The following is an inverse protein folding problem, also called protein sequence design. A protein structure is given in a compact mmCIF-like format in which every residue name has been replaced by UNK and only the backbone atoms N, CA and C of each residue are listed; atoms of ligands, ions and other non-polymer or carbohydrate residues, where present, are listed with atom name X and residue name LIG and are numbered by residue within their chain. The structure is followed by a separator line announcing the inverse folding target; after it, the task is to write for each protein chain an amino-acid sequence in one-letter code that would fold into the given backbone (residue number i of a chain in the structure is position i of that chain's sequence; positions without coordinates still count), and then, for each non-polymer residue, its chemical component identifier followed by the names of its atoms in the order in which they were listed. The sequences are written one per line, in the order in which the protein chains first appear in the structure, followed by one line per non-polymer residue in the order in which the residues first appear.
data_IF_749985950517
#
_entry.id   IF_749985950517
#
_cell.length_a   1.000
_cell.length_b   1.000
_cell.length_c   1.000
_cell.angle_alpha   90.00
_cell.angle_beta   90.00
_cell.angle_gamma   90.00
#
_symmetry.space_group_name_H-M   'P 1'
#
loop_
_entity.id
_entity.type
_entity.pdbx_description
1 polymer ?
#
# COMPACT_ATOMS: atom_id res chain seq x y z
N UNK A 1 -40.20 30.24 -14.50
CA UNK A 1 -39.52 29.19 -15.44
C UNK A 1 -39.99 27.94 -15.40
N UNK A 2 -40.83 27.44 -16.65
CA UNK A 2 -40.73 26.01 -16.58
C UNK A 2 -39.37 25.16 -16.87
N UNK A 3 -38.31 24.86 -16.17
CA UNK A 3 -37.23 23.82 -16.22
C UNK A 3 -37.48 22.45 -16.71
N UNK A 4 -38.12 21.81 -17.99
CA UNK A 4 -38.31 20.86 -18.79
C UNK A 4 -37.36 20.21 -17.79
N UNK A 5 -37.29 19.17 -17.47
CA UNK A 5 -36.30 18.09 -16.65
C UNK A 5 -35.88 17.12 -18.36
N UNK A 6 -34.79 17.13 -18.57
CA UNK A 6 -34.60 16.31 -19.91
C UNK A 6 -34.41 15.01 -18.60
N UNK A 7 -35.19 14.34 -19.21
CA UNK A 7 -35.29 12.66 -19.18
C UNK A 7 -34.46 12.26 -19.79
N UNK A 8 -32.87 11.24 -19.29
CA UNK A 8 -32.20 10.69 -20.24
C UNK A 8 -31.71 9.21 -19.31
N UNK A 9 -31.66 8.10 -19.99
CA UNK A 9 -31.54 6.58 -19.51
C UNK A 9 -30.39 6.25 -19.66
N UNK A 10 -29.71 5.83 -18.31
CA UNK A 10 -28.52 5.23 -18.49
C UNK A 10 -28.33 3.89 -17.90
N UNK A 11 -27.67 2.56 -18.38
CA UNK A 11 -27.50 1.82 -17.78
C UNK A 11 -27.23 2.05 -15.95
N UNK A 12 -26.20 2.11 -16.04
CA UNK A 12 -25.27 2.29 -14.71
C UNK A 12 -25.02 4.36 -14.43
N UNK A 13 -25.37 4.70 -13.38
CA UNK A 13 -24.56 5.78 -12.84
C UNK A 13 -23.72 5.51 -11.70
N UNK A 14 -22.38 6.11 -12.36
CA UNK A 14 -21.58 6.07 -10.95
C UNK A 14 -21.33 7.35 -10.81
N UNK A 15 -21.44 7.33 -9.27
CA UNK A 15 -20.67 8.89 -8.55
C UNK A 15 -19.72 9.20 -7.71
N UNK A 16 -19.20 10.17 -8.30
CA UNK A 16 -17.49 10.45 -8.18
C UNK A 16 -16.76 10.21 -9.23
N UNK A 17 -16.29 11.25 -9.80
CA UNK A 17 -15.01 10.95 -10.59
C UNK A 17 -13.59 10.81 -9.90
N UNK A 18 -13.35 10.42 -8.77
CA UNK A 18 -12.11 9.62 -7.96
C UNK A 18 -11.50 8.54 -9.09
N UNK A 19 -10.86 8.11 -8.50
CA UNK A 19 -9.87 7.18 -9.41
C UNK A 19 -10.61 5.54 -9.17
N UNK A 20 -11.20 5.57 -8.08
CA UNK A 20 -12.36 4.28 -8.35
C UNK A 20 -13.37 4.43 -9.14
N UNK A 21 -14.04 5.71 -8.82
CA UNK A 21 -15.34 6.14 -10.12
C UNK A 21 -14.83 5.29 -11.45
N UNK A 22 -13.53 6.99 -11.75
CA UNK A 22 -13.28 6.71 -12.83
C UNK A 22 -12.84 5.02 -13.29
N UNK A 23 -12.30 4.61 -12.74
CA UNK A 23 -11.62 2.91 -13.23
C UNK A 23 -13.13 2.01 -13.40
N UNK A 24 -14.05 2.55 -12.48
CA UNK A 24 -15.23 1.44 -12.47
C UNK A 24 -16.42 1.56 -13.71
N UNK A 25 -16.04 2.92 -14.52
CA UNK A 25 -16.31 3.45 -15.45
C UNK A 25 -15.94 2.79 -16.52
N UNK A 26 -14.58 2.66 -16.84
CA UNK A 26 -13.56 2.84 -17.59
C UNK A 26 -13.77 1.21 -18.21
N UNK A 27 -13.89 -0.07 -16.88
CA UNK A 27 -14.51 -1.29 -17.34
C UNK A 27 -15.78 -1.77 -17.66
N UNK A 28 -17.02 -1.06 -16.95
CA UNK A 28 -18.18 -0.86 -17.23
C UNK A 28 -18.14 -0.66 -18.73
N UNK A 29 -17.80 0.45 -19.36
CA UNK A 29 -17.79 0.95 -20.59
C UNK A 29 -17.51 -0.04 -21.74
N UNK A 30 -15.98 -0.90 -20.89
CA UNK A 30 -15.37 -1.71 -21.75
C UNK A 30 -15.75 -3.03 -22.20
N UNK A 31 -16.96 -3.23 -21.07
CA UNK A 31 -17.80 -4.24 -20.69
C UNK A 31 -19.21 -3.87 -21.62
N UNK A 32 -19.19 -2.63 -22.41
CA UNK A 32 -20.26 -2.56 -23.89
C UNK A 32 -21.58 -2.23 -22.72
N UNK A 33 -21.58 -1.46 -21.04
CA UNK A 33 -22.55 -0.77 -20.70
C UNK A 33 -22.59 0.80 -21.13
N UNK A 34 -23.53 1.67 -21.08
CA UNK A 34 -23.91 2.59 -21.17
C UNK A 34 -24.01 3.87 -19.90
N UNK A 35 -22.89 4.21 -19.80
CA UNK A 35 -22.03 4.76 -18.06
C UNK A 35 -22.29 6.26 -17.90
N UNK A 36 -22.88 6.78 -17.13
CA UNK A 36 -22.93 7.99 -16.62
C UNK A 36 -21.64 8.46 -15.80
N UNK A 37 -21.04 9.01 -15.16
CA UNK A 37 -20.20 9.52 -13.85
C UNK A 37 -20.55 10.83 -13.56
N UNK A 38 -21.05 11.05 -12.88
CA UNK A 38 -21.73 12.38 -11.96
C UNK A 38 -20.87 12.68 -10.88
N UNK A 39 -20.08 14.06 -11.23
CA UNK A 39 -19.24 14.42 -10.17
C UNK A 39 -19.64 15.88 -9.24
N UNK A 40 -19.05 16.22 -8.19
CA UNK A 40 -20.12 17.21 -7.29
C UNK A 40 -19.27 18.58 -7.87
N UNK A 41 -17.89 18.36 -7.44
CA UNK A 41 -16.68 19.31 -7.85
C UNK A 41 -16.45 19.16 -9.61
N UNK A 42 -15.90 21.02 -10.11
CA UNK A 42 -15.80 21.17 -11.05
C UNK A 42 -14.27 20.55 -12.02
N UNK A 43 -14.25 19.50 -10.76
CA UNK A 43 -12.84 19.14 -11.67
C UNK A 43 -12.63 17.29 -11.20
N UNK A 44 -12.22 16.55 -11.85
CA UNK A 44 -12.42 15.04 -12.00
C UNK A 44 -10.92 14.72 -11.15
N UNK A 45 -10.60 13.32 -10.87
CA UNK A 45 -9.33 12.74 -10.00
C UNK A 45 -9.56 12.82 -8.51
N UNK A 46 -10.78 12.98 -7.84
CA UNK A 46 -10.52 13.21 -6.25
C UNK A 46 -9.61 13.68 -5.86
N UNK A 47 -8.81 12.66 -4.56
CA UNK A 47 -7.68 13.00 -4.13
C UNK A 47 -6.47 13.20 -4.72
N UNK A 48 -6.56 12.54 -6.22
CA UNK A 48 -5.12 12.83 -6.92
C UNK A 48 -5.41 14.30 -8.28
N UNK A 49 -4.45 15.10 -7.38
CA UNK A 49 -4.55 15.84 -7.86
C UNK A 49 -3.09 17.01 -7.63
N UNK A 50 -2.10 17.14 -9.07
CA UNK A 50 -1.28 17.95 -9.07
C UNK A 50 -1.49 19.50 -9.47
N UNK A 51 -0.73 20.16 -8.02
CA UNK A 51 -0.70 21.75 -8.31
C UNK A 51 0.56 22.11 -8.91
N UNK A 52 0.00 23.42 -9.82
CA UNK A 52 1.32 24.28 -10.55
C UNK A 52 1.11 25.47 -9.72
N UNK A 53 2.18 25.87 -8.84
CA UNK A 53 2.03 27.64 -8.24
C UNK A 53 3.55 27.65 -7.95
N UNK A 54 3.76 29.12 -8.65
CA UNK A 54 5.06 29.85 -8.73
C UNK A 54 6.28 28.93 -9.18
N UNK A 55 5.86 28.21 -10.38
CA UNK A 55 7.22 27.43 -10.79
C UNK A 55 7.15 25.93 -10.19
N UNK A 56 6.70 25.66 -9.11
CA UNK A 56 6.83 24.67 -8.33
C UNK A 56 5.42 23.72 -8.32
N UNK A 57 5.88 22.45 -8.90
CA UNK A 57 4.51 21.46 -9.08
C UNK A 57 5.22 19.82 -7.33
N UNK A 58 3.66 20.44 -7.47
CA UNK A 58 3.16 19.28 -6.03
C UNK A 58 2.20 18.78 -5.45
N UNK A 59 1.81 17.54 -5.41
CA UNK A 59 0.64 16.49 -5.55
C UNK A 59 0.11 16.97 -3.74
N UNK A 60 -1.40 17.21 -3.90
CA UNK A 60 -2.43 17.05 -2.56
C UNK A 60 -2.59 15.89 -2.09
N UNK A 61 -2.17 14.95 -2.63
CA UNK A 61 -2.64 13.40 -2.08
C UNK A 61 -1.51 12.17 -2.90
N UNK A 62 -1.76 11.51 -2.99
CA UNK A 62 -0.54 10.15 -3.47
C UNK A 62 0.22 10.97 -4.58
N UNK A 63 1.33 11.14 -4.33
CA UNK A 63 2.21 10.62 -5.39
C UNK A 63 3.23 9.61 -6.38
N UNK A 64 2.70 8.62 -5.43
CA UNK A 64 3.23 7.31 -6.06
C UNK A 64 2.38 6.60 -6.17
N UNK A 65 2.05 5.42 -6.97
CA UNK A 65 1.45 4.07 -7.07
C UNK A 65 2.23 3.08 -7.37
N UNK A 66 1.52 2.06 -6.81
CA UNK A 66 1.79 0.50 -7.11
C UNK A 66 1.13 0.08 -8.18
N UNK A 67 1.36 -0.72 -9.12
CA UNK A 67 1.10 -1.53 -10.37
C UNK A 67 1.19 -3.22 -9.43
N UNK A 68 0.11 -3.33 -8.89
CA UNK A 68 0.13 -4.84 -7.65
C UNK A 68 -0.71 -5.77 -8.70
N UNK A 69 -1.62 -5.13 -9.75
CA UNK A 69 -2.77 -6.47 -9.76
C UNK A 69 -2.36 -6.30 -11.89
N UNK A 70 -2.85 -7.20 -12.33
CA UNK A 70 -2.68 -7.62 -14.26
C UNK A 70 -3.69 -6.55 -14.73
N UNK A 71 -4.90 -6.13 -13.98
CA UNK A 71 -6.23 -5.36 -14.43
C UNK A 71 -5.54 -3.71 -14.05
N UNK A 72 -4.80 -3.57 -13.13
CA UNK A 72 -4.27 -2.48 -13.41
C UNK A 72 -2.97 -1.96 -14.02
N UNK A 73 -2.07 -3.05 -14.60
CA UNK A 73 -1.14 -3.06 -16.05
C UNK A 73 -2.55 -2.64 -17.14
N UNK A 74 -3.40 -3.56 -17.18
CA UNK A 74 -3.72 -3.66 -18.53
C UNK A 74 -4.91 -2.43 -18.65
N UNK A 75 -5.12 -1.61 -17.79
CA UNK A 75 -6.00 -0.29 -17.60
C UNK A 75 -4.52 0.46 -18.25
N UNK A 76 -3.49 0.57 -17.35
CA UNK A 76 -2.28 1.70 -17.44
C UNK A 76 -1.67 1.57 -19.18
N UNK A 77 -1.68 0.36 -19.89
CA UNK A 77 -1.37 0.26 -21.02
C UNK A 77 -2.38 0.42 -22.25
N UNK A 78 -3.86 0.28 -21.91
CA UNK A 78 -5.17 0.78 -22.74
C UNK A 78 -5.02 2.16 -22.66
N UNK A 79 -4.61 3.31 -22.08
CA UNK A 79 -4.23 4.54 -21.74
C UNK A 79 -3.17 5.41 -22.53
N UNK A 80 -2.13 4.20 -22.82
CA UNK A 80 -0.20 4.73 -22.70
C UNK A 80 -0.25 5.62 -23.80
N UNK A 81 -1.63 6.08 -24.68
CA UNK A 81 -1.14 7.11 -25.65
C UNK A 81 -1.64 8.48 -24.88
N UNK A 82 -1.99 8.43 -23.95
CA UNK A 82 -2.65 9.73 -22.94
C UNK A 82 -1.67 9.79 -21.75
N UNK A 83 -1.58 8.82 -21.23
CA UNK A 83 -0.61 8.61 -19.78
C UNK A 83 0.48 7.74 -19.61
N UNK A 84 1.61 8.51 -19.50
CA UNK A 84 2.75 7.48 -19.29
C UNK A 84 3.55 7.03 -18.31
N UNK A 85 3.26 5.88 -17.90
CA UNK A 85 3.87 5.44 -16.69
C UNK A 85 5.16 5.59 -16.37
N UNK A 86 5.79 6.62 -15.23
CA UNK A 86 7.16 7.12 -14.80
C UNK A 86 7.59 6.08 -13.73
N UNK A 87 8.58 5.37 -13.98
CA UNK A 87 8.88 4.19 -12.79
C UNK A 87 9.87 4.58 -11.96
N UNK A 88 9.66 4.73 -10.82
CA UNK A 88 10.27 5.33 -9.97
C UNK A 88 12.24 4.84 -10.02
N UNK A 89 12.88 5.61 -9.71
CA UNK A 89 14.35 5.40 -9.80
C UNK A 89 14.52 4.57 -8.30
N UNK A 90 15.96 4.24 -8.52
CA UNK A 90 16.16 3.21 -7.64
C UNK A 90 16.73 3.96 -6.40
N UNK A 91 16.72 4.96 -5.98
CA UNK A 91 17.25 5.43 -4.78
C UNK A 91 15.86 5.91 -3.85
N UNK A 92 14.63 6.04 -4.76
CA UNK A 92 13.57 6.20 -3.96
C UNK A 92 12.69 4.89 -3.26
N UNK A 93 13.49 3.77 -3.58
CA UNK A 93 13.21 2.59 -2.70
C UNK A 93 13.81 2.89 -1.50
N UNK A 94 14.81 3.56 -0.95
CA UNK A 94 15.04 3.96 0.15
C UNK A 94 14.41 4.53 1.27
N UNK A 95 13.53 4.09 2.38
CA UNK A 95 12.90 4.37 3.21
C UNK A 95 14.11 4.80 4.25
N UNK A 96 14.07 6.52 4.76
CA UNK A 96 15.02 7.27 5.61
C UNK A 96 13.96 7.55 6.83
N UNK A 97 14.64 7.03 8.23
CA UNK A 97 14.15 7.55 9.34
C UNK A 97 14.93 8.28 10.37
N UNK A 98 14.38 9.31 10.65
CA UNK A 98 15.20 10.33 11.51
C UNK A 98 15.48 9.91 13.14
N UNK A 99 16.71 9.58 13.38
CA UNK A 99 17.18 8.77 14.21
C UNK A 99 18.51 9.43 15.17
N UNK A 100 18.57 10.13 16.32
CA UNK A 100 19.94 11.07 16.91
C UNK A 100 20.69 11.78 15.80
N UNK A 101 19.55 12.85 15.56
CA UNK A 101 19.87 14.03 14.97
C UNK A 101 20.55 13.50 13.33
N UNK A 102 20.35 11.88 12.64
CA UNK A 102 20.71 11.48 11.49
C UNK A 102 19.36 11.24 10.80
N UNK A 103 19.63 10.89 9.74
CA UNK A 103 18.63 10.19 8.31
C UNK A 103 19.35 8.80 8.80
N UNK A 104 18.51 7.47 9.09
CA UNK A 104 19.12 6.32 8.87
C UNK A 104 18.12 5.69 8.43
N UNK A 105 19.12 4.79 6.97
CA UNK A 105 18.18 3.60 6.15
C UNK A 105 17.53 2.89 7.30
N UNK A 106 16.11 2.40 6.91
CA UNK A 106 15.28 1.20 6.94
C UNK A 106 16.03 0.05 6.45
N UNK A 107 16.26 -0.99 7.11
CA UNK A 107 17.09 -2.16 6.51
C UNK A 107 16.32 -2.70 5.20
N UNK A 108 16.66 -3.81 4.55
CA UNK A 108 16.00 -3.93 3.30
C UNK A 108 16.69 -5.36 3.06
N UNK A 109 17.56 -5.72 3.49
CA UNK A 109 18.39 -6.67 3.54
C UNK A 109 18.37 -8.26 4.76
N UNK A 110 18.89 -8.85 5.36
CA UNK A 110 19.50 -9.75 6.76
C UNK A 110 20.41 -8.73 7.10
N UNK A 111 21.38 -8.63 5.82
CA UNK A 111 22.12 -7.86 6.69
C UNK A 111 22.70 -6.53 6.63
N UNK A 112 21.75 -6.05 6.12
CA UNK A 112 21.71 -4.21 6.77
C UNK A 112 20.43 -4.53 7.94
N UNK A 113 20.00 -5.70 8.59
CA UNK A 113 18.78 -5.45 9.73
C UNK A 113 19.88 -6.15 10.55
N UNK A 114 20.67 -6.96 10.46
CA UNK A 114 22.28 -7.14 11.42
C UNK A 114 23.01 -5.92 12.09
N UNK A 115 23.07 -4.98 10.95
CA UNK A 115 24.42 -3.68 11.25
C UNK A 115 23.98 -2.41 11.09
N UNK A 116 22.34 -2.44 11.17
CA UNK A 116 21.67 -1.36 11.10
C UNK A 116 21.87 -0.55 12.37
N UNK A 117 21.82 0.85 12.90
CA UNK A 117 22.20 1.26 14.38
C UNK A 117 20.76 1.71 14.64
N UNK A 118 19.50 1.21 13.92
CA UNK A 118 18.02 1.42 14.17
C UNK A 118 17.83 1.00 15.69
N UNK A 119 18.09 -0.22 15.54
CA UNK A 119 18.27 -1.03 16.36
C UNK A 119 19.25 -1.34 17.35
N UNK A 120 18.86 -1.58 18.64
CA UNK A 120 20.03 -1.94 19.69
C UNK A 120 20.50 -3.61 19.34
N UNK A 121 21.48 -3.98 20.13
CA UNK A 121 21.68 -5.78 20.12
C UNK A 121 20.51 -6.10 20.68
N UNK A 122 19.75 -5.84 21.82
CA UNK A 122 18.91 -6.60 22.63
C UNK A 122 17.61 -6.40 21.73
N UNK A 123 17.53 -5.69 21.26
CA UNK A 123 16.07 -5.18 19.99
C UNK A 123 16.32 -6.38 19.00
N UNK A 124 17.53 -6.74 18.33
CA UNK A 124 17.82 -7.75 17.25
C UNK A 124 17.84 -9.33 18.33
N UNK A 125 17.97 -9.20 19.17
CA UNK A 125 17.97 -10.73 19.65
C UNK A 125 16.78 -10.84 20.10
N UNK A 126 15.56 -9.57 20.40
CA UNK A 126 14.24 -9.86 21.04
C UNK A 126 13.58 -10.28 19.79
N UNK A 127 13.77 -10.03 18.42
CA UNK A 127 13.07 -10.27 17.21
C UNK A 127 13.73 -11.93 16.60
N UNK A 128 14.49 -12.67 17.27
CA UNK A 128 15.14 -13.83 17.28
C UNK A 128 13.78 -14.77 18.45
N UNK A 129 13.56 -14.35 19.10
CA UNK A 129 12.13 -14.79 20.12
C UNK A 129 10.76 -14.82 19.22
N UNK A 130 10.68 -13.94 17.85
CA UNK A 130 9.15 -13.58 18.09
C UNK A 130 8.80 -15.00 17.52
N UNK A 131 9.32 -16.09 16.70
CA UNK A 131 8.51 -17.09 16.09
C UNK A 131 8.29 -18.00 17.77
N UNK A 132 8.34 -17.67 18.54
CA UNK A 132 7.85 -17.96 19.86
C UNK A 132 6.92 -17.49 20.78
N UNK A 133 6.23 -16.16 19.95
CA UNK A 133 5.25 -15.59 21.02
C UNK A 133 4.02 -15.85 20.58
N UNK A 134 3.17 -16.08 21.71
CA UNK A 134 2.01 -16.47 20.86
C UNK A 134 1.17 -15.76 20.16
N UNK A 135 0.50 -16.29 19.21
CA UNK A 135 -0.66 -15.88 18.82
C UNK A 135 -1.54 -14.50 19.13
N UNK A 136 -2.13 -13.78 18.68
CA UNK A 136 -3.10 -12.43 19.09
C UNK A 136 -4.55 -13.25 18.87
N UNK A 137 -5.20 -13.22 20.03
CA UNK A 137 -6.66 -13.41 19.86
C UNK A 137 -7.61 -12.15 19.23
N UNK A 138 -7.34 -10.92 19.70
CA UNK A 138 -8.23 -10.21 19.33
C UNK A 138 -8.08 -9.87 17.95
N UNK A 139 -9.11 -9.57 17.19
CA UNK A 139 -9.27 -9.63 15.63
C UNK A 139 -9.13 -7.88 15.47
N UNK A 140 -9.14 -7.06 16.31
CA UNK A 140 -9.47 -5.63 15.96
C UNK A 140 -7.69 -5.05 16.71
N UNK A 141 -6.89 -5.84 16.88
CA UNK A 141 -5.89 -5.23 17.74
C UNK A 141 -5.08 -4.24 16.39
N UNK A 142 -4.58 -3.05 17.40
CA UNK A 142 -4.40 -2.23 16.62
C UNK A 142 -3.26 -2.30 15.98
N UNK A 143 -2.49 -1.80 14.81
CA UNK A 143 -0.81 -1.87 14.34
C UNK A 143 0.28 -1.83 15.47
N UNK A 144 -0.03 -0.65 16.20
CA UNK A 144 0.81 -0.66 17.69
C UNK A 144 0.61 -1.44 17.95
N UNK A 145 0.00 -2.13 18.76
CA UNK A 145 -0.45 -3.08 19.87
C UNK A 145 0.55 -4.41 19.40
N UNK A 146 -0.14 -4.77 17.86
CA UNK A 146 0.21 -5.94 17.02
C UNK A 146 2.09 -6.00 17.05
N UNK A 147 2.50 -5.13 16.95
CA UNK A 147 4.23 -4.45 16.65
C UNK A 147 4.56 -4.27 17.89
N UNK A 148 4.49 -4.15 19.34
CA UNK A 148 4.76 -3.65 20.19
C UNK A 148 4.91 -5.46 21.06
N UNK A 149 4.17 -5.89 21.16
CA UNK A 149 3.85 -7.46 21.10
C UNK A 149 4.54 -8.18 20.65
N UNK A 150 4.70 -8.22 19.45
CA UNK A 150 5.59 -8.65 18.79
C UNK A 150 6.63 -8.58 18.16
N UNK A 151 7.71 -7.16 18.14
CA UNK A 151 8.57 -7.09 17.34
C UNK A 151 9.15 -5.94 19.08
N UNK A 152 8.44 -5.56 19.59
CA UNK A 152 8.87 -4.45 20.97
C UNK A 152 9.14 -3.00 20.51
N UNK A 153 8.91 -2.47 21.62
CA UNK A 153 8.69 -0.63 20.73
C UNK A 153 9.83 0.08 20.34
N UNK A 154 11.08 -0.43 20.12
CA UNK A 154 11.86 -0.01 19.20
C UNK A 154 11.71 -0.16 17.48
N UNK A 155 11.04 -1.24 17.65
CA UNK A 155 10.77 -1.74 16.34
C UNK A 155 9.52 -0.53 15.82
N UNK A 156 8.43 -0.54 16.69
CA UNK A 156 7.30 0.27 16.62
C UNK A 156 7.75 1.47 16.70
N UNK A 157 9.03 2.70 17.66
CA UNK A 157 9.12 3.63 17.16
C UNK A 157 9.72 4.23 15.75
N UNK A 158 10.78 3.20 15.40
CA UNK A 158 11.62 3.27 14.52
C UNK A 158 11.47 2.86 13.08
N UNK A 159 10.53 1.72 12.77
CA UNK A 159 10.10 1.42 11.87
C UNK A 159 8.42 1.28 11.30
N UNK A 160 7.58 1.01 12.08
CA UNK A 160 6.36 1.01 11.80
C UNK A 160 5.63 2.40 12.16
N UNK A 161 5.74 3.10 13.62
CA UNK A 161 5.43 4.43 13.55
C UNK A 161 5.74 5.36 12.09
N UNK A 162 6.85 5.28 12.13
CA UNK A 162 7.20 6.58 10.87
C UNK A 162 6.54 6.09 9.29
N UNK A 163 6.84 4.15 9.27
CA UNK A 163 6.02 4.32 8.16
C UNK A 163 4.72 4.48 7.70
N UNK A 164 3.88 4.06 8.83
CA UNK A 164 2.74 4.14 8.72
C UNK A 164 2.38 5.76 8.09
N UNK A 165 2.81 6.49 9.11
CA UNK A 165 3.21 8.27 9.28
C UNK A 165 3.17 8.46 7.46
N UNK A 166 4.43 7.65 6.77
CA UNK A 166 4.67 8.63 5.81
C UNK A 166 4.03 7.93 4.62
N UNK A 167 2.97 6.95 5.13
CA UNK A 167 1.94 6.07 4.34
C UNK A 167 0.51 6.44 4.15
N UNK A 168 0.24 6.22 5.47
CA UNK A 168 -1.23 6.23 5.41
C UNK A 168 -1.51 7.98 6.11
N UNK A 169 -0.71 8.52 6.68
CA UNK A 169 -0.71 9.77 7.21
C UNK A 169 -1.88 9.70 8.48
N UNK A 170 -1.73 8.25 8.90
CA UNK A 170 -2.37 7.39 10.31
C UNK A 170 -1.44 7.74 11.19
N UNK A 171 -2.47 7.19 12.75
CA UNK A 171 -2.02 7.24 13.58
C UNK A 171 -2.22 5.32 13.82
N UNK A 172 -0.83 4.60 14.44
CA UNK A 172 -1.04 3.39 14.52
C UNK A 172 -1.58 2.98 15.26
N UNK A 173 -1.84 3.35 16.60
CA UNK A 173 -2.64 3.66 17.73
C UNK A 173 -3.91 3.17 17.09
N UNK A 174 -4.59 3.66 16.19
CA UNK A 174 -5.92 3.65 16.13
C UNK A 174 -6.24 2.64 14.74
N UNK A 175 -5.40 2.39 14.12
CA UNK A 175 -5.67 1.53 12.75
C UNK A 175 -5.66 0.32 13.24
N UNK A 176 -6.74 -0.31 12.73
CA UNK A 176 -6.69 -1.63 13.15
C UNK A 176 -5.82 -2.74 11.71
N UNK A 177 -5.42 -3.90 12.46
CA UNK A 177 -4.15 -4.46 11.65
C UNK A 177 -4.81 -5.00 10.85
N UNK A 178 -5.60 -5.72 10.56
CA UNK A 178 -6.41 -7.14 9.64
C UNK A 178 -6.82 -6.21 8.56
N UNK A 179 -7.16 -4.56 8.92
CA UNK A 179 -7.43 -3.72 7.80
C UNK A 179 -6.59 -3.02 6.69
N UNK A 180 -5.44 -2.17 7.40
CA UNK A 180 -4.63 -1.47 7.87
C UNK A 180 -3.42 -1.64 6.65
N UNK A 181 -2.74 -3.36 7.44
CA UNK A 181 -1.47 -4.38 6.80
C UNK A 181 -2.31 -5.92 7.32
N UNK A 182 -3.52 -5.91 5.79
CA UNK A 182 -3.91 -7.40 5.91
C UNK A 182 -2.75 -8.27 5.79
N UNK A 183 -1.64 -8.26 4.91
CA UNK A 183 -0.52 -9.16 4.61
C UNK A 183 -0.11 -9.73 5.76
N UNK A 184 0.34 -8.75 6.87
CA UNK A 184 1.08 -8.95 8.14
C UNK A 184 0.62 -9.56 9.20
N UNK A 185 -1.22 -9.00 9.31
CA UNK A 185 -2.15 -9.73 9.89
C UNK A 185 -2.27 -11.44 9.60
N UNK A 186 -2.44 -11.57 8.09
CA UNK A 186 -2.51 -13.37 7.70
C UNK A 186 -0.95 -14.00 8.43
N UNK A 187 0.20 -13.55 8.16
CA UNK A 187 1.51 -13.94 8.32
C UNK A 187 1.22 -14.51 9.82
N UNK A 188 0.52 -13.42 10.85
CA UNK A 188 0.08 -14.14 12.33
C UNK A 188 -0.83 -15.03 12.27
N UNK A 189 -1.80 -15.02 11.96
CA UNK A 189 -2.93 -15.62 11.64
C UNK A 189 -2.86 -17.43 10.85
N UNK A 190 -1.64 -17.28 10.04
CA UNK A 190 -1.89 -18.18 9.52
C UNK A 190 -0.73 -19.19 9.68
N UNK A 191 0.51 -18.59 9.92
CA UNK A 191 1.53 -19.37 10.46
C UNK A 191 2.25 -18.95 11.86
N UNK A 192 0.97 -18.25 12.96
CA UNK A 192 1.48 -18.16 14.38
C UNK A 192 2.54 -16.89 14.88
N UNK A 193 3.10 -16.12 13.04
CA UNK A 193 4.53 -15.39 13.83
C UNK A 193 4.98 -14.82 12.43
N UNK A 194 5.18 -13.59 12.46
CA UNK A 194 5.50 -12.70 10.90
C UNK A 194 6.71 -13.01 10.43
N UNK A 195 7.82 -13.57 11.12
CA UNK A 195 9.40 -14.55 10.78
C UNK A 195 8.89 -15.45 10.21
N UNK A 196 8.05 -16.75 10.74
CA UNK A 196 7.81 -18.27 9.78
C UNK A 196 6.94 -17.60 8.82
N UNK A 197 5.82 -16.78 8.75
CA UNK A 197 4.85 -16.57 7.61
C UNK A 197 5.70 -15.99 6.47
N UNK A 198 6.65 -15.33 6.43
CA UNK A 198 7.46 -14.77 5.73
C UNK A 198 8.44 -15.48 4.94
N UNK A 199 8.80 -16.57 5.86
CA UNK A 199 10.08 -17.92 5.54
C UNK A 199 9.22 -18.73 3.99
N UNK A 200 8.14 -19.35 5.51
CA UNK A 200 6.90 -19.64 3.95
C UNK A 200 6.13 -19.00 3.12
N UNK A 201 6.01 -17.90 3.18
CA UNK A 201 6.24 -17.36 2.04
C UNK A 201 7.06 -16.98 0.83
N UNK A 202 8.20 -16.68 1.38
CA UNK A 202 9.18 -17.08 0.62
C UNK A 202 9.52 -17.77 -0.36
N UNK A 203 9.43 -19.17 0.01
CA UNK A 203 9.27 -20.60 -0.24
C UNK A 203 8.04 -21.14 -1.32
N UNK A 204 6.62 -20.49 -0.74
CA UNK A 204 5.98 -20.78 -1.75
C UNK A 204 5.82 -20.04 -2.95
N UNK A 205 6.00 -18.67 -2.89
CA UNK A 205 6.61 -17.90 -4.49
C UNK A 205 7.59 -18.31 -5.05
N UNK A 206 8.85 -18.70 -4.99
CA UNK A 206 9.64 -19.53 -5.42
C UNK A 206 9.18 -20.94 -5.67
N UNK A 207 8.57 -21.38 -5.15
CA UNK A 207 8.14 -23.19 -6.49
C UNK A 207 6.94 -22.69 -7.05
N UNK A 208 5.85 -21.60 -6.81
CA UNK A 208 5.29 -21.08 -8.01
C UNK A 208 5.61 -20.58 -9.20
N UNK A 209 7.02 -19.41 -8.94
CA UNK A 209 7.97 -19.14 -10.15
C UNK A 209 8.62 -20.45 -11.03
N UNK A 210 9.09 -21.29 -10.24
CA UNK A 210 9.70 -22.55 -10.84
C UNK A 210 8.67 -23.14 -11.77
N UNK A 211 6.87 -23.66 -11.20
CA UNK A 211 5.87 -24.30 -11.91
C UNK A 211 6.05 -23.71 -12.97
N UNK A 212 5.85 -22.21 -13.06
CA UNK A 212 5.15 -21.42 -14.23
C UNK A 212 6.50 -21.05 -15.53
N UNK A 213 8.15 -21.07 -14.79
CA UNK A 213 8.78 -21.29 -15.61
C UNK A 213 8.89 -22.73 -16.26
N UNK A 214 8.85 -23.59 -15.43
CA UNK A 214 8.30 -25.21 -16.40
C UNK A 214 7.30 -25.22 -17.16
N UNK A 215 6.43 -24.81 -17.37
CA UNK A 215 5.25 -24.67 -18.17
C UNK A 215 5.71 -24.26 -19.43
N UNK A 216 7.11 -23.50 -19.36
CA UNK A 216 7.28 -22.30 -21.02
C UNK A 216 8.19 -23.00 -21.64
N UNK A 217 8.52 -23.89 -21.17
CA UNK A 217 9.35 -25.03 -22.40
C UNK A 217 8.50 -26.42 -22.79
#
# INVERSE_FOLDING_TARGET
MNTERKEYTKDIVVIGAGITGLTTAYWLKKGGKDVEVLEKEERFGGQIHTFHVDGYLFESGPNTGVLSSPEAVELFNSIAADCQVAIARSSAKRRLVWKKDSFTALPTSLSTAITTPLFTTYDKLRILGEPFRAKGTNPNESVADIVKRRLGNSYYNYAVDPFIAGIYAGDPTKLITRYALPKLYQLEQNYGSFIRGAIKKAKEKKTERERLATKDV
#
